data_IF_047093604532
#
_entry.id   IF_047093604532
#
_cell.length_a   1.000
_cell.length_b   1.000
_cell.length_c   1.000
_cell.angle_alpha   90.00
_cell.angle_beta   90.00
_cell.angle_gamma   90.00
#
_symmetry.space_group_name_H-M   'P 1'
#
loop_
_entity.id
_entity.type
_entity.pdbx_description
1 polymer ?
#
# COMPACT_ATOMS: atom_id res chain seq x y z
N UNK A 1 13.72 17.28 -10.27
CA UNK A 1 13.24 17.63 -9.09
C UNK A 1 13.20 16.37 -7.82
N UNK A 2 13.69 17.21 -6.67
CA UNK A 2 13.24 15.91 -5.25
C UNK A 2 11.45 15.53 -5.56
N UNK A 3 11.49 14.59 -5.57
CA UNK A 3 9.84 14.35 -5.28
C UNK A 3 9.25 14.51 -3.51
N UNK A 4 8.31 15.14 -3.33
CA UNK A 4 7.81 15.75 -2.01
C UNK A 4 7.41 14.27 -1.40
N UNK A 5 7.05 14.35 -0.25
CA UNK A 5 7.00 13.47 0.70
C UNK A 5 5.94 12.69 0.68
N UNK A 6 5.48 13.17 0.25
CA UNK A 6 3.92 12.93 0.02
C UNK A 6 3.57 12.03 -1.53
N UNK A 7 4.66 12.39 -2.60
CA UNK A 7 4.45 11.87 -3.53
C UNK A 7 5.31 10.19 -3.56
N UNK A 8 6.09 10.46 -2.77
CA UNK A 8 6.71 8.72 -2.30
C UNK A 8 5.62 7.99 -1.64
N UNK A 9 4.85 8.95 -0.63
CA UNK A 9 3.58 7.95 0.06
C UNK A 9 2.92 7.37 -0.74
N UNK A 10 1.84 8.84 -2.26
CA UNK A 10 1.46 7.83 -3.04
C UNK A 10 1.93 6.76 -3.74
N UNK A 11 2.88 7.12 -4.26
CA UNK A 11 3.63 5.76 -5.08
C UNK A 11 3.33 4.31 -4.01
N UNK A 12 3.88 4.45 -3.05
CA UNK A 12 3.73 3.29 -2.09
C UNK A 12 2.25 3.00 -2.03
N UNK A 13 1.69 3.61 -1.81
CA UNK A 13 0.25 3.52 -2.10
C UNK A 13 -0.43 2.71 -2.94
N UNK A 14 -0.30 3.39 -4.52
CA UNK A 14 -0.71 2.65 -5.38
C UNK A 14 -0.06 1.15 -5.99
N UNK A 15 1.26 1.14 -5.42
CA UNK A 15 2.06 -0.29 -5.52
C UNK A 15 1.29 -1.35 -4.70
N UNK A 16 0.67 -0.78 -3.77
CA UNK A 16 -0.08 -1.52 -2.59
C UNK A 16 -1.68 -2.21 -3.12
N UNK A 17 -2.04 -1.16 -3.68
CA UNK A 17 -3.31 -1.48 -4.45
C UNK A 17 -3.41 -2.30 -5.49
N UNK A 18 -2.29 -2.08 -6.22
CA UNK A 18 -2.12 -3.15 -7.48
C UNK A 18 -2.00 -4.32 -6.53
N UNK A 19 -1.27 -4.70 -5.73
CA UNK A 19 -0.84 -6.04 -4.88
C UNK A 19 -2.44 -6.45 -4.64
N UNK A 20 -2.89 -5.40 -4.12
CA UNK A 20 -4.32 -6.11 -3.24
C UNK A 20 -5.22 -6.40 -3.99
N UNK A 21 -4.94 -5.63 -5.46
CA UNK A 21 -6.23 -5.57 -6.32
C UNK A 21 -6.23 -7.05 -7.36
N UNK A 22 -4.87 -7.69 -7.71
CA UNK A 22 -4.33 -8.63 -7.96
C UNK A 22 -4.91 -9.70 -7.77
N UNK A 23 -4.72 -10.18 -6.09
CA UNK A 23 -4.99 -10.96 -5.02
C UNK A 23 -6.46 -11.64 -4.65
N UNK A 24 -7.11 -10.05 -4.85
CA UNK A 24 -8.84 -10.18 -5.09
C UNK A 24 -9.01 -10.74 -6.52
N UNK A 25 -8.46 -10.42 -7.71
CA UNK A 25 -8.90 -10.95 -8.20
C UNK A 25 -8.62 -12.63 -8.80
N UNK A 26 -8.01 -12.92 -7.99
CA UNK A 26 -7.50 -14.10 -8.02
C UNK A 26 -8.58 -14.82 -6.77
N UNK A 27 -9.03 -14.46 -5.97
CA UNK A 27 -9.97 -14.83 -4.95
C UNK A 27 -11.26 -15.00 -5.52
N UNK A 28 -11.65 -14.11 -6.58
CA UNK A 28 -12.88 -13.69 -7.11
C UNK A 28 -13.01 -14.86 -8.40
N UNK A 29 -11.83 -15.18 -9.09
CA UNK A 29 -11.31 -16.25 -9.91
C UNK A 29 -11.79 -17.89 -9.50
N UNK A 30 -11.41 -17.98 -8.20
CA UNK A 30 -12.00 -19.37 -7.71
C UNK A 30 -13.37 -19.37 -7.18
N UNK A 31 -13.71 -17.88 -6.77
CA UNK A 31 -15.06 -17.96 -6.23
C UNK A 31 -16.16 -18.26 -7.31
N UNK A 32 -15.80 -17.49 -8.85
CA UNK A 32 -16.05 -17.53 -9.86
C UNK A 32 -16.60 -19.12 -10.72
N UNK A 33 -15.71 -19.53 -9.77
CA UNK A 33 -15.14 -21.34 -10.69
C UNK A 33 -16.38 -22.24 -9.51
N UNK A 34 -17.00 -21.98 -8.27
CA UNK A 34 -17.53 -22.72 -7.02
C UNK A 34 -16.00 -22.92 -6.14
N UNK A 35 -15.61 -22.62 -6.44
CA UNK A 35 -14.61 -22.62 -5.16
C UNK A 35 -14.33 -22.25 -3.99
N UNK A 36 -14.02 -22.77 -3.25
CA UNK A 36 -14.34 -22.11 -1.78
C UNK A 36 -12.82 -21.24 -1.57
N UNK A 37 -12.94 -20.29 -0.96
CA UNK A 37 -11.66 -19.66 -0.29
C UNK A 37 -11.19 -20.20 1.05
N UNK A 38 -9.89 -20.01 1.27
CA UNK A 38 -9.90 -20.44 3.14
C UNK A 38 -9.85 -19.23 3.82
N UNK A 39 -10.31 -20.03 5.14
CA UNK A 39 -10.21 -19.19 6.11
C UNK A 39 -8.54 -17.96 6.76
N UNK A 40 -7.59 -18.41 6.25
CA UNK A 40 -6.35 -17.47 5.67
C UNK A 40 -6.76 -16.74 4.70
N UNK A 41 -7.76 -16.53 3.61
CA UNK A 41 -7.87 -15.88 2.42
C UNK A 41 -8.87 -14.68 2.99
N UNK A 42 -9.66 -15.47 4.05
CA UNK A 42 -10.71 -14.31 4.96
C UNK A 42 -10.06 -13.17 5.65
N UNK A 43 -9.17 -13.98 6.65
CA UNK A 43 -8.69 -13.10 7.24
C UNK A 43 -7.43 -12.05 6.41
N UNK A 44 -7.08 -12.31 5.72
CA UNK A 44 -6.81 -11.92 4.92
C UNK A 44 -7.33 -10.80 3.93
N UNK A 45 -8.25 -10.77 3.75
CA UNK A 45 -9.32 -10.10 3.58
C UNK A 45 -9.64 -8.89 4.15
N UNK A 46 -9.73 -9.09 5.15
CA UNK A 46 -10.14 -8.49 6.82
C UNK A 46 -8.79 -7.53 6.79
N UNK A 47 -7.84 -8.10 7.35
CA UNK A 47 -6.18 -7.29 7.71
C UNK A 47 -5.58 -6.96 6.25
N UNK A 48 -4.91 -7.47 5.66
CA UNK A 48 -3.64 -6.96 4.82
C UNK A 48 -4.55 -6.33 3.30
N UNK A 49 -5.54 -6.79 3.28
CA UNK A 49 -6.47 -6.69 2.24
C UNK A 49 -7.33 -5.29 2.30
N UNK A 50 -7.35 -4.78 3.24
CA UNK A 50 -8.47 -3.87 3.59
C UNK A 50 -7.11 -2.84 3.66
N UNK A 51 -7.51 -1.92 2.71
CA UNK A 51 -6.96 -0.99 2.70
C UNK A 51 -6.98 1.14 3.12
N UNK A 52 -8.00 0.62 3.95
CA UNK A 52 -8.74 2.09 4.51
C UNK A 52 -7.88 2.87 5.48
N UNK A 53 -6.91 2.15 6.53
CA UNK A 53 -5.83 2.76 6.84
C UNK A 53 -4.83 3.63 5.95
N UNK A 54 -4.33 2.99 5.31
CA UNK A 54 -3.44 3.60 4.02
C UNK A 54 -3.84 4.15 3.26
N UNK A 55 -5.54 4.29 2.72
CA UNK A 55 -5.98 5.85 2.27
C UNK A 55 -6.14 6.78 2.65
N UNK A 56 -6.59 6.47 4.04
CA UNK A 56 -7.08 7.60 5.18
C UNK A 56 -5.34 8.60 5.07
N UNK A 57 -4.44 7.90 5.75
CA UNK A 57 -3.27 8.38 5.58
C UNK A 57 -2.63 9.36 4.28
N UNK A 58 -2.89 8.83 3.79
CA UNK A 58 -2.88 9.44 2.44
C UNK A 58 -3.59 10.77 2.12
N UNK A 59 -4.48 10.74 2.28
CA UNK A 59 -5.48 11.98 2.26
C UNK A 59 -5.30 12.57 3.06
N UNK A 60 -5.64 12.48 4.73
CA UNK A 60 -5.05 13.22 5.87
C UNK A 60 -3.78 14.13 5.72
N UNK A 61 -2.92 13.50 4.80
CA UNK A 61 -1.81 14.10 4.35
C UNK A 61 -1.60 14.99 3.48
N UNK A 62 -2.44 14.63 2.32
CA UNK A 62 -3.10 15.74 0.86
C UNK A 62 -3.43 16.84 1.37
N UNK A 63 -4.69 16.23 2.24
CA UNK A 63 -5.60 17.61 2.17
C UNK A 63 -5.26 18.67 3.53
N UNK A 64 -3.74 18.52 3.84
CA UNK A 64 -2.76 19.31 4.98
C UNK A 64 -2.26 20.73 4.35
N UNK A 65 -2.31 21.48 5.04
CA UNK A 65 -1.38 23.25 4.62
C UNK A 65 -0.22 22.59 4.02
N UNK A 66 0.47 21.58 5.00
CA UNK A 66 1.83 21.04 4.53
C UNK A 66 2.39 19.98 5.24
N UNK A 67 2.78 18.86 4.63
CA UNK A 67 3.33 17.90 5.71
C UNK A 67 3.64 17.71 6.67
N UNK A 68 4.24 18.63 7.85
CA UNK A 68 4.50 18.41 9.35
C UNK A 68 3.12 18.53 9.92
N UNK A 69 2.66 19.88 9.49
CA UNK A 69 0.78 19.73 9.98
C UNK A 69 -0.09 18.46 9.47
N UNK A 70 0.10 17.64 8.24
CA UNK A 70 -0.71 15.97 8.32
C UNK A 70 0.29 15.90 9.23
N UNK A 71 1.19 15.06 9.54
CA UNK A 71 1.97 14.03 10.29
C UNK A 71 1.11 14.30 12.39
N UNK A 72 1.24 15.61 12.25
CA UNK A 72 0.41 16.12 13.85
C UNK A 72 -1.21 15.56 13.64
N UNK A 73 -1.55 15.35 12.95
CA UNK A 73 -2.97 14.25 13.09
C UNK A 73 -3.16 13.53 12.36
N UNK A 74 -1.96 12.54 12.70
CA UNK A 74 -2.24 10.96 12.68
C UNK A 74 -1.62 10.41 14.26
N UNK A 75 -2.33 9.59 14.46
CA UNK A 75 -2.20 8.59 15.37
C UNK A 75 -0.90 7.80 15.28
N UNK A 76 -0.01 7.47 15.84
CA UNK A 76 1.29 6.17 16.38
C UNK A 76 0.54 5.31 15.02
N UNK A 77 -0.15 4.63 14.73
CA UNK A 77 -0.38 3.50 14.29
C UNK A 77 -0.68 3.76 12.97
N UNK A 78 -1.09 4.81 12.57
CA UNK A 78 -1.65 5.91 11.12
C UNK A 78 0.29 6.10 10.93
N UNK A 79 1.10 6.50 11.75
CA UNK A 79 2.47 6.82 11.41
C UNK A 79 3.52 5.34 11.14
N UNK A 80 3.23 4.58 11.73
CA UNK A 80 3.11 3.53 11.27
C UNK A 80 3.17 2.91 9.27
N UNK A 81 2.14 3.34 9.21
CA UNK A 81 1.53 3.22 7.70
C UNK A 81 2.26 3.62 7.03
N UNK A 82 2.79 5.04 7.76
CA UNK A 82 3.67 5.67 6.44
C UNK A 82 4.99 5.17 5.93
N UNK A 83 5.47 4.58 7.10
CA UNK A 83 6.84 4.00 6.96
C UNK A 83 6.41 2.66 6.02
N UNK A 84 5.66 1.69 6.55
CA UNK A 84 5.11 0.92 5.20
C UNK A 84 5.18 1.25 4.00
N UNK A 85 4.64 2.07 3.90
CA UNK A 85 4.08 3.19 1.96
C UNK A 85 5.67 3.38 1.88
N UNK A 86 6.62 4.17 2.71
CA UNK A 86 8.24 4.44 2.41
C UNK A 86 8.37 3.53 1.76
N UNK A 87 8.46 2.37 2.30
CA UNK A 87 9.26 1.21 1.98
C UNK A 87 8.68 0.30 0.92
N UNK A 88 7.66 0.25 0.70
CA UNK A 88 7.37 -0.22 -0.90
C UNK A 88 7.13 0.85 -1.35
N UNK A 89 7.79 2.18 -1.66
CA UNK A 89 7.75 2.91 -2.72
C UNK A 89 9.46 2.35 -2.99
N UNK A 90 10.02 2.27 -2.23
CA UNK A 90 11.49 2.05 -2.41
C UNK A 90 12.13 0.77 -2.47
N UNK A 91 11.39 -0.37 -2.39
CA UNK A 91 11.89 -1.40 -2.56
C UNK A 91 11.59 -2.08 -3.86
N UNK A 92 10.98 -1.17 -5.16
CA UNK A 92 10.58 -1.55 -6.20
C UNK A 92 12.25 -0.84 -7.17
N UNK A 93 12.75 -0.02 -6.29
CA UNK A 93 14.34 0.06 -6.65
C UNK A 93 14.92 -0.66 -7.15
N UNK A 94 15.26 -1.87 -5.68
CA UNK A 94 15.73 -2.71 -5.35
C UNK A 94 15.61 -4.36 -6.50
N UNK A 95 14.44 -4.04 -6.43
CA UNK A 95 14.09 -5.44 -7.46
C UNK A 95 14.37 -5.21 -8.64
N UNK A 96 14.67 -3.90 -9.52
CA UNK A 96 14.62 -3.47 -10.51
C UNK A 96 15.97 -3.83 -11.02
N UNK A 97 16.79 -3.36 -10.29
CA UNK A 97 18.01 -2.94 -10.11
C UNK A 97 19.23 -4.14 -10.18
N UNK A 98 18.12 -5.01 -9.06
CA UNK A 98 18.86 -6.60 -9.07
C UNK A 98 18.36 -7.35 -10.58
N UNK A 99 17.26 -6.98 -10.85
CA UNK A 99 17.29 -7.73 -12.24
C UNK A 99 18.15 -6.91 -13.54
N UNK A 100 18.38 -6.19 -13.33
CA UNK A 100 19.33 -5.25 -14.37
C UNK A 100 21.19 -5.53 -14.08
N UNK A 101 21.33 -6.01 -12.97
CA UNK A 101 22.76 -6.78 -13.17
C UNK A 101 22.95 -8.11 -12.92
N UNK A 102 21.72 -8.93 -13.49
CA UNK A 102 21.40 -10.04 -13.63
C UNK A 102 21.42 -10.85 -14.86
N UNK A 103 21.19 -9.28 -16.01
CA UNK A 103 21.35 -9.35 -17.51
C UNK A 103 22.21 -8.87 -18.11
#
# INVERSE_FOLDING_TARGET
>A
MAKTPIEVLKKGLSILQQQVKARKAQLEAKLRRNEKISHADEEWLDGKGNLVDEERVVEVLETASDYEMGLQRLNDAEKDTIQRLRELAVLILFWQLKLFQAL
#
